data_IF_193485369804
#
_entry.id   IF_193485369804
#
_cell.length_a   1.000
_cell.length_b   1.000
_cell.length_c   1.000
_cell.angle_alpha   90.00
_cell.angle_beta   90.00
_cell.angle_gamma   90.00
#
_symmetry.space_group_name_H-M   'P 1'
#
loop_
_entity.id
_entity.type
_entity.pdbx_description
1 polymer ?
#
# COMPACT_ATOMS: atom_id res chain seq x y z
N UNK A 1 -52.03 -17.73 -38.26
CA UNK A 1 -53.00 -18.78 -37.50
C UNK A 1 -53.64 -18.21 -36.00
N UNK A 2 -53.84 -17.32 -35.64
CA UNK A 2 -55.34 -16.92 -36.10
C UNK A 2 -56.17 -17.64 -35.46
N UNK A 3 -57.12 -16.86 -34.25
CA UNK A 3 -57.91 -17.30 -33.63
C UNK A 3 -58.32 -16.41 -32.32
N UNK A 4 -59.23 -15.40 -32.23
CA UNK A 4 -59.30 -14.93 -30.94
C UNK A 4 -60.82 -14.97 -30.87
N UNK A 5 -61.18 -14.28 -30.05
CA UNK A 5 -62.61 -13.60 -29.38
C UNK A 5 -63.80 -14.88 -28.51
N UNK A 6 -63.62 -14.87 -27.35
CA UNK A 6 -64.89 -14.27 -26.97
C UNK A 6 -64.95 -13.82 -25.08
N UNK A 7 -65.26 -12.73 -25.23
CA UNK A 7 -65.81 -12.09 -23.88
C UNK A 7 -66.99 -12.67 -23.44
N UNK A 8 -67.66 -12.22 -22.18
CA UNK A 8 -68.68 -11.98 -21.65
C UNK A 8 -68.64 -11.96 -20.26
N UNK A 9 -68.92 -10.60 -19.57
CA UNK A 9 -69.53 -10.57 -18.27
C UNK A 9 -70.88 -9.87 -18.57
N UNK A 10 -72.30 -9.49 -17.66
CA UNK A 10 -72.02 -9.12 -16.25
C UNK A 10 -72.96 -9.93 -15.19
N UNK A 11 -73.42 -9.64 -14.26
CA UNK A 11 -74.76 -9.08 -13.16
C UNK A 11 -73.78 -10.39 -11.88
N UNK A 12 -74.33 -9.98 -10.63
CA UNK A 12 -75.11 -9.04 -10.28
C UNK A 12 -74.90 -8.87 -8.64
N UNK A 13 -75.03 -7.61 -8.09
CA UNK A 13 -74.70 -7.36 -6.63
C UNK A 13 -74.94 -8.49 -5.58
N UNK A 14 -74.19 -7.91 -4.44
CA UNK A 14 -74.87 -8.00 -3.19
C UNK A 14 -73.64 -6.85 -1.99
N UNK A 15 -74.18 -5.83 -1.17
CA UNK A 15 -73.75 -5.44 -0.30
C UNK A 15 -73.55 -5.87 0.91
N UNK A 16 -72.26 -5.66 1.82
CA UNK A 16 -72.13 -6.28 2.71
C UNK A 16 -70.88 -5.17 3.25
N UNK A 17 -71.60 -4.34 4.27
CA UNK A 17 -71.10 -3.09 4.91
C UNK A 17 -71.22 -3.61 6.31
N UNK A 18 -69.69 -3.65 7.28
CA UNK A 18 -69.75 -4.32 8.71
C UNK A 18 -68.45 -3.26 8.82
N UNK A 19 -68.60 -1.71 9.08
CA UNK A 19 -67.94 -1.06 10.43
C UNK A 19 -66.74 -1.28 10.93
N UNK A 20 -66.23 -0.81 11.24
CA UNK A 20 -65.71 -0.20 12.56
C UNK A 20 -64.67 -0.82 13.35
N UNK A 21 -63.70 -0.39 13.86
CA UNK A 21 -62.79 -0.20 15.31
C UNK A 21 -61.98 -1.78 15.58
N UNK A 22 -60.60 -1.50 15.29
CA UNK A 22 -59.26 -1.87 15.96
C UNK A 22 -58.16 -0.94 15.92
N UNK A 23 -57.82 -0.79 17.42
CA UNK A 23 -57.12 -0.73 18.07
C UNK A 23 -56.16 0.50 17.56
N UNK A 24 -56.08 1.80 18.62
CA UNK A 24 -55.06 2.06 19.06
C UNK A 24 -53.51 1.97 19.38
N UNK A 25 -52.78 2.16 19.28
CA UNK A 25 -51.50 1.48 20.27
C UNK A 25 -49.52 1.88 19.36
N UNK A 26 -49.77 2.51 18.47
CA UNK A 26 -48.63 3.21 17.81
C UNK A 26 -47.53 4.00 19.25
N UNK A 27 -47.58 3.61 20.16
CA UNK A 27 -45.98 4.42 21.33
C UNK A 27 -45.06 4.90 20.81
N UNK A 28 -45.30 5.95 20.18
CA UNK A 28 -43.64 6.48 20.17
C UNK A 28 -42.99 6.04 20.57
N UNK A 29 -42.06 5.12 20.56
CA UNK A 29 -40.08 4.89 21.29
C UNK A 29 -39.92 6.81 21.13
N UNK A 30 -40.28 7.36 22.39
CA UNK A 30 -38.91 8.15 22.96
C UNK A 30 -37.95 7.96 23.02
N UNK A 31 -37.02 7.71 21.64
CA UNK A 31 -35.64 6.94 21.87
C UNK A 31 -35.03 8.05 22.24
N UNK A 32 -34.30 8.02 23.69
CA UNK A 32 -33.77 8.72 24.57
C UNK A 32 -32.62 9.69 24.12
N UNK A 33 -32.98 11.10 24.16
CA UNK A 33 -31.97 12.25 23.67
C UNK A 33 -29.92 11.81 24.10
N UNK A 34 -29.55 10.63 24.67
CA UNK A 34 -28.65 10.74 25.06
C UNK A 34 -27.72 9.61 24.36
N UNK A 35 -28.47 9.37 23.09
CA UNK A 35 -27.45 7.45 22.38
C UNK A 35 -26.83 8.58 21.41
N UNK A 36 -27.27 10.04 20.61
CA UNK A 36 -27.21 10.27 19.38
C UNK A 36 -25.68 10.92 19.07
N UNK A 37 -24.71 9.43 18.92
CA UNK A 37 -23.30 9.66 18.32
C UNK A 37 -23.51 11.00 17.43
N UNK A 38 -22.87 12.00 17.53
CA UNK A 38 -22.65 13.17 16.92
C UNK A 38 -22.07 12.55 15.28
N UNK A 39 -22.37 13.35 14.27
CA UNK A 39 -22.60 13.25 13.19
C UNK A 39 -21.30 13.96 12.57
N UNK A 40 -20.51 13.76 11.98
CA UNK A 40 -19.73 14.55 11.08
C UNK A 40 -19.83 15.70 10.26
N UNK A 41 -19.72 16.69 10.55
CA UNK A 41 -20.52 17.90 9.60
C UNK A 41 -20.04 17.99 8.57
N UNK A 42 -19.24 17.34 7.94
CA UNK A 42 -19.07 17.07 6.21
C UNK A 42 -19.65 15.89 5.74
N UNK A 43 -19.47 14.84 5.93
CA UNK A 43 -19.92 13.22 5.34
C UNK A 43 -21.21 12.52 5.70
N UNK A 44 -21.48 13.27 6.97
CA UNK A 44 -23.12 13.06 7.47
C UNK A 44 -22.74 11.22 8.79
N UNK A 45 -21.16 10.30 8.02
CA UNK A 45 -21.24 9.52 8.86
C UNK A 45 -20.70 9.69 10.62
N UNK A 46 -21.25 8.84 12.05
CA UNK A 46 -20.78 9.40 12.74
C UNK A 46 -19.29 8.85 13.23
N UNK A 47 -19.18 9.88 14.06
CA UNK A 47 -17.68 10.75 14.42
C UNK A 47 -17.37 8.98 15.64
N UNK A 48 -15.84 9.29 15.92
CA UNK A 48 -15.70 8.13 16.91
C UNK A 48 -16.02 8.73 17.99
N UNK A 49 -16.10 7.66 19.07
CA UNK A 49 -16.48 8.16 20.74
C UNK A 49 -15.43 9.55 21.38
N UNK A 50 -14.26 8.80 21.26
CA UNK A 50 -12.95 9.65 21.39
C UNK A 50 -12.50 10.46 20.45
N UNK A 51 -12.69 11.66 19.54
CA UNK A 51 -12.06 12.02 18.64
C UNK A 51 -10.68 12.47 19.10
N UNK A 52 -9.42 12.22 18.23
CA UNK A 52 -8.40 13.04 18.46
C UNK A 52 -8.20 14.37 18.89
N UNK A 53 -6.90 15.21 19.54
CA UNK A 53 -6.76 16.27 19.21
C UNK A 53 -6.72 16.88 18.05
N UNK A 54 -6.23 16.07 16.88
CA UNK A 54 -5.96 16.36 15.40
C UNK A 54 -7.55 16.21 14.87
N UNK A 55 -7.89 15.75 15.12
CA UNK A 55 -9.46 15.61 14.06
C UNK A 55 -10.56 16.70 14.54
N UNK A 56 -10.51 17.24 15.90
CA UNK A 56 -11.04 17.92 16.71
C UNK A 56 -10.39 19.32 16.07
N UNK A 57 -9.00 19.65 15.64
CA UNK A 57 -8.70 20.96 15.26
C UNK A 57 -9.09 21.12 13.77
N UNK A 58 -8.68 19.91 12.83
CA UNK A 58 -9.49 20.24 11.60
C UNK A 58 -10.68 20.43 11.66
N UNK A 59 -11.23 19.80 12.41
CA UNK A 59 -13.01 19.97 12.31
C UNK A 59 -13.19 21.73 12.65
N UNK A 60 -12.74 22.19 13.74
CA UNK A 60 -12.35 23.83 14.24
C UNK A 60 -11.56 24.82 13.37
N UNK A 61 -11.04 24.57 12.88
CA UNK A 61 -10.47 25.24 12.28
C UNK A 61 -10.65 25.76 10.57
N UNK A 62 -11.11 24.24 10.11
CA UNK A 62 -11.52 25.09 8.91
C UNK A 62 -12.49 26.06 8.31
N UNK A 63 -12.21 26.69 7.35
CA UNK A 63 -13.41 27.53 6.47
C UNK A 63 -13.97 27.11 5.92
N UNK A 64 -15.41 26.50 6.51
CA UNK A 64 -16.46 26.34 5.83
C UNK A 64 -17.52 27.19 5.94
N UNK A 65 -18.52 26.88 5.22
CA UNK A 65 -20.05 27.81 5.37
C UNK A 65 -20.93 26.38 5.88
N UNK A 66 -22.35 26.89 6.52
CA UNK A 66 -23.28 26.62 7.05
C UNK A 66 -24.06 25.50 6.17
N UNK A 67 -24.32 24.34 5.72
CA UNK A 67 -24.96 23.68 4.56
C UNK A 67 -25.73 22.75 6.09
N UNK A 68 -26.87 22.89 6.61
CA UNK A 68 -27.62 22.12 7.59
C UNK A 68 -28.86 21.28 6.60
N UNK A 69 -28.19 20.01 6.86
CA UNK A 69 -29.31 18.84 6.00
C UNK A 69 -30.50 18.20 6.81
N UNK A 70 -31.19 17.78 6.35
CA UNK A 70 -32.63 16.95 7.37
C UNK A 70 -32.20 15.84 8.61
N UNK A 71 -31.02 14.87 7.86
CA UNK A 71 -30.41 14.32 8.95
C UNK A 71 -29.24 15.05 9.70
N UNK A 72 -29.06 15.68 9.37
CA UNK A 72 -27.38 16.64 10.27
C UNK A 72 -27.44 18.03 9.91
N UNK A 73 -28.27 18.87 11.41
CA UNK A 73 -28.52 20.57 11.50
C UNK A 73 -27.12 21.09 11.81
N UNK A 74 -25.84 20.26 11.42
CA UNK A 74 -24.43 20.69 12.10
C UNK A 74 -23.62 20.55 10.57
N UNK A 75 -24.74 20.28 9.46
CA UNK A 75 -23.94 20.13 8.18
C UNK A 75 -23.11 21.32 7.32
N UNK A 76 -21.88 20.99 6.80
CA UNK A 76 -21.11 21.83 6.44
C UNK A 76 -20.03 21.79 5.14
N UNK A 77 -20.13 23.00 4.23
CA UNK A 77 -19.47 22.92 3.27
C UNK A 77 -18.25 23.56 3.24
N UNK A 78 -17.12 22.34 2.92
CA UNK A 78 -15.72 23.00 2.81
C UNK A 78 -15.26 22.59 1.37
N UNK A 79 -14.21 23.26 1.07
CA UNK A 79 -13.36 23.28 -0.17
C UNK A 79 -12.79 21.40 -0.38
N UNK A 80 -13.36 21.02 -1.38
CA UNK A 80 -12.58 19.70 -1.90
C UNK A 80 -10.97 19.01 -0.68
N UNK A 81 -10.35 19.70 -0.80
CA UNK A 81 -8.96 19.05 0.13
C UNK A 81 -9.07 19.17 1.37
N UNK A 82 -9.57 19.95 1.70
CA UNK A 82 -10.07 20.08 3.17
C UNK A 82 -11.31 19.05 3.49
N UNK A 83 -12.42 18.84 2.81
CA UNK A 83 -13.06 17.91 3.01
C UNK A 83 -12.62 16.45 2.78
N UNK A 84 -11.72 16.55 1.73
CA UNK A 84 -11.13 14.79 2.11
C UNK A 84 -9.74 14.86 3.02
N UNK A 85 -9.39 15.69 3.15
CA UNK A 85 -8.73 15.74 4.91
C UNK A 85 -9.35 15.17 5.96
N UNK A 86 -10.57 15.77 6.31
CA UNK A 86 -10.86 15.54 7.41
C UNK A 86 -12.12 14.45 7.62
N UNK A 87 -12.66 13.71 6.10
CA UNK A 87 -13.64 12.43 5.81
C UNK A 87 -12.50 11.37 6.26
N UNK A 88 -11.02 11.28 5.39
CA UNK A 88 -9.92 10.50 5.81
C UNK A 88 -9.86 10.37 7.49
N UNK A 89 -9.40 11.26 8.26
CA UNK A 89 -8.87 11.49 9.47
C UNK A 89 -10.48 10.59 10.21
N UNK A 90 -11.46 11.04 10.48
CA UNK A 90 -12.18 10.99 11.05
C UNK A 90 -12.80 9.28 10.55
N UNK A 91 -12.75 8.53 9.38
CA UNK A 91 -12.82 7.79 9.05
C UNK A 91 -11.78 6.51 9.60
N UNK A 92 -10.42 7.03 9.48
CA UNK A 92 -9.49 6.14 10.03
C UNK A 92 -9.63 6.02 11.63
N UNK A 93 -9.80 7.37 12.27
CA UNK A 93 -10.20 6.85 13.77
C UNK A 93 -11.30 6.20 14.25
N UNK A 94 -12.15 5.91 12.94
CA UNK A 94 -13.48 4.99 13.53
C UNK A 94 -13.53 3.83 13.44
N UNK A 95 -12.81 3.48 12.16
CA UNK A 95 -12.70 2.13 11.56
C UNK A 95 -11.44 1.68 11.66
N UNK A 96 -10.17 2.33 11.03
CA UNK A 96 -8.82 1.66 10.43
C UNK A 96 -8.39 1.94 12.12
N UNK A 97 -8.06 2.27 12.93
CA UNK A 97 -7.43 2.39 14.24
C UNK A 97 -7.49 1.40 15.02
N UNK A 98 -9.32 1.21 15.24
CA UNK A 98 -10.03 0.44 16.30
C UNK A 98 -9.50 -0.93 15.77
N UNK A 99 -9.85 -1.08 14.31
CA UNK A 99 -9.20 -2.65 13.52
C UNK A 99 -7.84 -2.98 14.04
N UNK A 100 -6.82 -2.08 13.57
CA UNK A 100 -5.71 -2.19 13.80
C UNK A 100 -5.19 -2.65 15.07
N UNK A 101 -5.98 -1.78 16.22
CA UNK A 101 -6.01 -2.18 17.68
C UNK A 101 -6.02 -3.41 17.90
N UNK A 102 -7.42 -4.11 17.49
CA UNK A 102 -7.87 -5.72 17.36
C UNK A 102 -6.95 -6.09 16.62
N UNK A 103 -6.25 -5.87 15.78
CA UNK A 103 -5.45 -6.97 14.88
C UNK A 103 -4.05 -6.75 15.56
N UNK A 104 -3.87 -6.46 16.86
CA UNK A 104 -2.11 -6.28 16.88
C UNK A 104 -1.01 -5.26 16.39
N UNK A 105 -1.98 -4.46 15.49
CA UNK A 105 -0.51 -4.27 14.73
C UNK A 105 -0.43 -2.54 15.25
N UNK A 106 0.99 -2.76 15.31
CA UNK A 106 1.88 -1.25 15.91
C UNK A 106 1.53 -0.44 16.00
N UNK A 107 1.41 0.46 17.02
CA UNK A 107 1.18 1.78 17.28
C UNK A 107 2.27 2.68 17.18
N UNK A 108 3.22 1.99 17.52
CA UNK A 108 4.39 2.86 17.73
C UNK A 108 5.76 1.70 16.64
N UNK A 109 7.05 2.75 16.22
CA UNK A 109 7.71 1.37 15.55
C UNK A 109 9.24 2.19 15.70
N UNK A 110 10.19 1.30 16.17
CA UNK A 110 10.97 2.46 16.81
C UNK A 110 11.84 2.12 14.69
N UNK A 111 11.67 3.17 14.11
CA UNK A 111 12.10 3.47 13.30
C UNK A 111 14.07 3.55 12.83
N UNK A 112 14.17 3.82 13.88
CA UNK A 112 16.05 3.69 14.36
C UNK A 112 16.93 2.71 14.14
N UNK A 113 15.76 1.69 14.06
CA UNK A 113 16.78 0.25 14.42
C UNK A 113 16.16 -0.04 12.97
N UNK A 114 15.01 0.50 12.41
CA UNK A 114 14.90 -0.24 10.86
C UNK A 114 16.12 -0.46 10.02
N UNK A 115 17.06 0.53 9.62
CA UNK A 115 18.27 0.06 8.79
C UNK A 115 19.27 -1.14 9.12
N UNK A 116 19.44 -1.50 10.54
CA UNK A 116 20.02 -2.76 11.00
C UNK A 116 18.98 -4.04 10.46
N UNK A 117 17.66 -3.96 11.06
CA UNK A 117 16.76 -5.02 10.82
C UNK A 117 16.66 -5.36 8.89
N UNK A 118 16.90 -4.13 8.53
CA UNK A 118 16.40 -4.57 6.83
C UNK A 118 17.77 -4.83 6.64
N UNK A 119 18.95 -4.75 6.84
CA UNK A 119 20.52 -5.22 6.67
C UNK A 119 20.37 -6.83 7.10
N UNK A 120 19.57 -7.37 8.13
CA UNK A 120 19.84 -8.56 8.57
C UNK A 120 19.04 -9.37 7.51
N UNK A 121 18.41 -9.33 6.73
CA UNK A 121 18.02 -10.04 5.71
C UNK A 121 18.49 -9.46 4.08
N UNK A 122 19.48 -9.48 4.34
CA UNK A 122 20.59 -9.51 2.92
C UNK A 122 20.89 -10.91 2.04
N UNK A 123 20.84 -11.90 3.02
CA UNK A 123 20.58 -12.96 2.25
C UNK A 123 19.96 -13.78 1.79
N UNK A 124 18.54 -13.10 2.39
CA UNK A 124 17.70 -13.67 1.74
C UNK A 124 17.01 -13.06 0.20
N UNK A 125 17.31 -11.38 0.36
CA UNK A 125 17.19 -10.22 -0.64
C UNK A 125 17.65 -10.75 -1.87
N UNK A 126 19.10 -11.27 -1.41
CA UNK A 126 20.62 -12.12 -2.65
C UNK A 126 19.89 -13.16 -3.28
N UNK A 127 19.14 -14.02 -2.45
CA UNK A 127 18.50 -15.06 -2.93
C UNK A 127 17.22 -14.61 -3.77
N UNK A 128 16.62 -13.81 -3.92
CA UNK A 128 15.72 -13.43 -4.73
C UNK A 128 16.08 -12.37 -6.25
N UNK A 129 17.45 -12.26 -5.62
CA UNK A 129 17.74 -11.47 -6.46
C UNK A 129 18.51 -12.14 -8.11
N UNK A 130 19.22 -13.31 -7.18
CA UNK A 130 19.85 -14.54 -7.77
C UNK A 130 18.78 -15.56 -8.14
N UNK A 131 17.22 -16.22 -8.16
CA UNK A 131 15.95 -16.14 -8.58
C UNK A 131 14.96 -15.35 -8.70
N UNK A 132 14.59 -14.61 -9.28
CA UNK A 132 13.71 -13.37 -8.90
C UNK A 132 12.07 -14.08 -8.90
N UNK A 133 12.02 -15.62 -10.07
CA UNK A 133 10.67 -16.05 -9.98
C UNK A 133 10.18 -16.79 -8.50
N UNK A 134 11.60 -17.20 -7.74
CA UNK A 134 10.85 -17.47 -6.05
C UNK A 134 9.95 -16.46 -5.35
N UNK A 135 9.89 -15.48 -5.93
CA UNK A 135 9.26 -14.07 -5.13
C UNK A 135 7.83 -14.16 -5.56
N UNK A 136 6.54 -14.45 -4.89
CA UNK A 136 5.47 -14.22 -5.52
C UNK A 136 4.85 -12.72 -5.86
N UNK A 137 5.74 -11.54 -5.24
CA UNK A 137 5.43 -10.04 -5.89
C UNK A 137 6.43 -10.18 -7.02
N UNK A 138 7.30 -10.58 -7.77
CA UNK A 138 7.76 -10.67 -8.80
C UNK A 138 7.11 -11.56 -9.60
N UNK A 139 6.76 -12.85 -9.51
CA UNK A 139 5.74 -13.77 -10.09
C UNK A 139 4.41 -12.87 -10.89
N UNK A 140 3.75 -12.29 -9.94
CA UNK A 140 2.73 -10.93 -9.99
C UNK A 140 3.34 -9.92 -10.83
N UNK A 141 3.81 -9.01 -10.60
CA UNK A 141 4.32 -8.01 -11.18
C UNK A 141 4.65 -8.15 -12.93
N UNK A 142 5.66 -9.33 -13.01
CA UNK A 142 5.54 -9.78 -14.26
C UNK A 142 4.21 -10.33 -14.79
N UNK A 143 3.25 -10.89 -14.77
CA UNK A 143 1.97 -11.46 -14.91
C UNK A 143 1.48 -9.91 -15.54
N UNK A 144 1.34 -9.10 -14.59
CA UNK A 144 0.40 -8.18 -14.86
C UNK A 144 1.14 -6.82 -15.82
N UNK A 145 2.64 -7.01 -16.08
CA UNK A 145 2.94 -6.33 -17.02
C UNK A 145 3.17 -7.37 -18.75
N UNK A 146 3.45 -8.52 -18.36
CA UNK A 146 2.38 -9.19 -20.19
C UNK A 146 1.20 -9.15 -20.60
N UNK A 147 0.47 -9.01 -19.39
CA UNK A 147 -1.22 -9.17 -19.23
C UNK A 147 -1.27 -7.93 -19.92
N UNK A 148 -0.71 -6.83 -19.83
CA UNK A 148 -1.06 -5.59 -19.85
C UNK A 148 -0.34 -5.22 -21.23
N UNK A 149 0.72 -5.44 -21.42
CA UNK A 149 1.36 -4.71 -22.46
C UNK A 149 0.75 -4.45 -23.80
N UNK A 150 -0.35 -5.64 -24.15
CA UNK A 150 -0.87 -4.55 -25.71
C UNK A 150 -1.76 -3.85 -25.49
N UNK A 151 -2.34 -3.35 -24.43
CA UNK A 151 -3.80 -2.48 -24.39
C UNK A 151 -3.23 -1.17 -23.50
N UNK A 152 -3.08 -0.24 -23.76
CA UNK A 152 -2.76 1.27 -23.24
C UNK A 152 -3.92 1.58 -21.41
N UNK A 153 -5.16 0.99 -21.65
CA UNK A 153 -6.14 1.10 -20.50
C UNK A 153 -5.63 -0.02 -20.05
N UNK A 154 -4.96 -1.06 -20.41
CA UNK A 154 -4.74 -2.30 -19.30
C UNK A 154 -3.37 -2.03 -18.47
N UNK A 155 -2.46 -1.42 -19.50
CA UNK A 155 -1.40 -0.43 -19.26
C UNK A 155 -1.42 0.70 -17.73
N UNK A 156 -2.12 1.09 -17.78
CA UNK A 156 -2.55 1.99 -16.59
C UNK A 156 -2.82 1.84 -15.36
N UNK A 157 -4.35 0.64 -15.64
CA UNK A 157 -4.57 -0.36 -14.55
C UNK A 157 -3.13 -1.18 -13.84
N UNK A 158 -2.22 -1.52 -14.66
CA UNK A 158 -1.22 -2.08 -14.31
C UNK A 158 -0.14 -1.29 -13.65
N UNK A 159 0.14 -0.48 -14.02
CA UNK A 159 0.80 0.52 -13.21
C UNK A 159 0.11 1.07 -11.74
N UNK A 160 -0.89 1.17 -11.91
CA UNK A 160 -1.82 1.42 -10.70
C UNK A 160 -1.45 0.33 -9.93
N UNK A 161 -1.65 -0.47 -10.54
CA UNK A 161 -1.44 -1.95 -9.36
C UNK A 161 0.12 -2.09 -8.82
N UNK A 162 1.25 -1.88 -9.70
CA UNK A 162 2.07 -2.10 -9.14
C UNK A 162 2.55 -0.43 -8.48
N UNK A 163 2.11 0.47 -8.78
CA UNK A 163 2.21 1.43 -6.69
C UNK A 163 1.77 1.23 -5.87
N UNK A 164 0.45 0.25 -5.59
CA UNK A 164 -0.19 -0.24 -4.69
C UNK A 164 0.56 -1.80 -3.95
N UNK A 165 1.64 -2.19 -4.60
CA UNK A 165 2.50 -3.68 -4.27
C UNK A 165 3.47 -2.77 -3.64
N UNK A 166 3.92 -1.11 -4.18
CA UNK A 166 4.85 -0.83 -3.61
C UNK A 166 5.00 -0.17 -1.93
N UNK A 167 3.82 -0.59 -1.59
CA UNK A 167 3.52 0.29 -0.04
C UNK A 167 3.78 -0.68 1.04
N UNK A 168 4.57 -0.15 1.96
CA UNK A 168 5.43 -0.93 3.40
C UNK A 168 4.40 -1.56 4.13
N UNK A 169 2.93 -1.46 3.74
CA UNK A 169 1.86 -1.58 4.77
C UNK A 169 1.55 -0.79 6.41
N UNK A 170 1.72 -0.98 7.20
CA UNK A 170 1.51 -0.59 8.63
C UNK A 170 2.94 0.35 8.81
N UNK A 171 3.88 0.19 8.00
CA UNK A 171 5.24 0.87 8.36
C UNK A 171 5.06 2.68 7.25
N UNK A 172 3.71 2.71 6.50
CA UNK A 172 3.81 3.81 6.18
C UNK A 172 4.56 4.28 5.75
N UNK A 173 4.73 5.78 5.30
CA UNK A 173 5.26 6.66 4.68
C UNK A 173 7.03 6.47 5.07
N UNK A 174 7.30 6.79 6.41
CA UNK A 174 8.06 6.48 7.02
C UNK A 174 9.05 5.86 6.68
N UNK A 175 8.40 4.54 6.73
CA UNK A 175 9.18 3.04 6.42
C UNK A 175 9.15 2.83 4.58
N UNK A 176 8.69 3.76 3.95
CA UNK A 176 9.04 3.56 2.73
C UNK A 176 10.11 4.03 2.38
N UNK A 177 10.33 5.32 2.46
CA UNK A 177 11.49 6.37 2.55
C UNK A 177 12.89 5.61 3.04
N UNK A 178 12.85 4.98 4.31
CA UNK A 178 13.83 4.21 4.99
C UNK A 178 14.13 2.84 4.37
N UNK A 179 13.41 1.76 3.68
CA UNK A 179 13.45 0.74 3.27
C UNK A 179 14.07 1.14 1.72
N UNK A 180 13.58 2.16 1.47
CA UNK A 180 13.48 2.43 -0.29
C UNK A 180 15.02 2.83 -0.48
N UNK A 181 15.23 3.76 0.34
CA UNK A 181 16.83 4.46 0.22
C UNK A 181 18.38 3.23 0.52
N UNK A 182 17.71 2.00 1.36
CA UNK A 182 18.74 1.29 1.85
C UNK A 182 18.81 -0.17 0.53
N UNK A 183 17.07 -0.15 0.39
CA UNK A 183 17.50 -0.79 -1.37
C UNK A 183 18.05 -0.42 -2.07
N UNK A 184 18.10 0.64 -2.21
CA UNK A 184 19.08 1.25 -3.71
C UNK A 184 20.48 1.45 -3.58
N UNK A 185 21.01 1.62 -2.09
CA UNK A 185 22.43 1.88 -2.01
C UNK A 185 22.50 0.30 -1.56
N UNK A 186 22.26 -0.84 -0.97
CA UNK A 186 22.46 -2.02 -0.95
C UNK A 186 22.45 -2.83 -1.84
N UNK A 187 21.66 -2.71 -2.91
CA UNK A 187 20.83 -3.89 -4.15
C UNK A 187 21.08 -3.28 -5.39
N UNK A 188 21.89 -3.35 -6.08
CA UNK A 188 22.18 -2.45 -7.71
C UNK A 188 22.00 -3.96 -8.39
N UNK A 189 20.85 -3.26 -8.99
CA UNK A 189 21.22 -4.78 -10.40
C UNK A 189 22.24 -4.32 -11.33
N UNK A 190 22.53 -5.13 -12.41
CA UNK A 190 23.61 -5.17 -13.19
C UNK A 190 23.02 -5.44 -14.72
N UNK A 191 23.50 -5.61 -15.63
CA UNK A 191 23.06 -6.14 -17.27
C UNK A 191 22.91 -7.18 -17.32
N UNK A 192 23.22 -7.79 -16.85
CA UNK A 192 23.01 -9.34 -16.15
C UNK A 192 21.37 -10.03 -16.25
N UNK A 193 21.68 -9.43 -14.18
CA UNK A 193 20.13 -9.30 -13.72
C UNK A 193 19.08 -8.76 -14.28
N UNK A 194 19.50 -7.66 -15.46
CA UNK A 194 18.15 -6.57 -16.09
C UNK A 194 17.74 -7.90 -16.96
N UNK A 195 18.41 -8.75 -17.75
CA UNK A 195 17.53 -9.70 -18.24
C UNK A 195 17.19 -11.15 -17.60
N UNK A 196 17.21 -11.69 -16.35
CA UNK A 196 16.54 -11.76 -15.52
C UNK A 196 15.44 -11.27 -15.01
N UNK A 197 15.54 -10.29 -14.55
CA UNK A 197 13.96 -9.43 -14.09
C UNK A 197 12.97 -9.04 -15.35
N UNK A 198 13.12 -9.02 -16.23
CA UNK A 198 12.23 -9.01 -17.60
C UNK A 198 10.96 -9.38 -17.01
N UNK A 199 9.87 -8.52 -17.23
CA UNK A 199 9.86 -7.52 -18.40
C UNK A 199 9.65 -6.28 -17.12
N UNK A 200 10.28 -6.31 -15.66
CA UNK A 200 10.19 -5.50 -14.90
C UNK A 200 11.96 -4.63 -15.25
N UNK A 201 11.59 -2.87 -15.46
CA UNK A 201 12.88 -2.32 -14.85
C UNK A 201 13.56 -2.27 -13.50
N UNK A 202 14.57 -1.94 -13.54
CA UNK A 202 15.67 -2.06 -12.03
C UNK A 202 14.82 -1.55 -11.05
N UNK A 203 14.32 -0.27 -11.41
CA UNK A 203 12.93 0.24 -10.53
C UNK A 203 12.14 -0.40 -9.77
N UNK A 204 11.43 -0.68 -10.99
CA UNK A 204 10.57 -1.68 -10.44
C UNK A 204 10.39 -2.99 -9.86
N UNK A 205 11.66 -3.62 -10.48
CA UNK A 205 12.22 -4.30 -9.31
C UNK A 205 12.40 -4.21 -8.23
N UNK A 206 13.23 -3.33 -7.74
CA UNK A 206 13.38 -2.72 -6.17
C UNK A 206 12.58 -2.23 -5.94
N UNK A 207 11.40 -1.65 -6.01
CA UNK A 207 10.47 -1.12 -5.36
C UNK A 207 9.06 -1.81 -5.23
N UNK A 208 8.50 -2.99 -6.37
CA UNK A 208 7.41 -3.08 -6.35
C UNK A 208 7.59 -5.20 -6.07
N UNK A 209 8.80 -5.34 -5.79
CA UNK A 209 9.52 -6.95 -5.62
C UNK A 209 10.68 -6.67 -4.08
N UNK A 210 11.56 -5.91 -4.52
CA UNK A 210 12.29 -5.71 -3.29
C UNK A 210 11.60 -5.43 -2.30
N UNK A 211 11.38 -4.33 -1.94
CA UNK A 211 10.56 -3.54 -1.09
C UNK A 211 9.43 -4.51 -0.09
N UNK A 212 8.61 -4.34 -1.22
CA UNK A 212 7.09 -5.81 -0.81
C UNK A 212 7.95 -6.87 -0.09
N UNK A 213 9.03 -7.49 -0.42
CA UNK A 213 9.43 -8.95 0.35
C UNK A 213 9.97 -8.84 1.36
N UNK A 214 10.80 -7.07 1.54
CA UNK A 214 11.32 -7.22 2.87
C UNK A 214 10.75 -6.38 3.79
N UNK A 215 9.32 -5.54 3.70
CA UNK A 215 8.09 -5.14 4.42
C UNK A 215 7.62 -6.21 5.20
N UNK A 216 7.19 -7.48 4.23
CA UNK A 216 6.95 -8.83 4.37
C UNK A 216 7.27 -9.27 5.91
N UNK A 217 8.79 -9.57 5.63
CA UNK A 217 9.53 -10.25 6.42
C UNK A 217 10.16 -9.06 7.67
N UNK A 218 9.71 -7.78 8.02
CA UNK A 218 9.92 -6.82 8.83
C UNK A 218 8.27 -7.27 9.72
N UNK A 219 7.07 -7.22 8.91
CA UNK A 219 5.84 -7.97 9.46
C UNK A 219 6.46 -9.18 10.46
N UNK A 220 6.67 -10.59 9.41
CA UNK A 220 6.95 -11.72 9.91
C UNK A 220 7.75 -11.52 10.97
N UNK A 221 8.73 -10.36 11.34
CA UNK A 221 9.17 -10.67 12.64
C UNK A 221 8.45 -9.94 13.65
N UNK A 222 7.88 -8.99 13.23
CA UNK A 222 7.32 -7.94 14.73
C UNK A 222 5.75 -8.49 14.96
N UNK A 223 5.00 -9.57 14.13
CA UNK A 223 3.62 -9.84 14.25
C UNK A 223 3.95 -11.56 14.78
N UNK A 224 5.28 -12.35 14.65
CA UNK A 224 5.77 -13.26 14.76
C UNK A 224 4.96 -14.18 14.17
N UNK A 225 4.68 -13.91 12.66
CA UNK A 225 4.22 -14.58 11.73
C UNK A 225 4.75 -15.43 10.46
N UNK A 226 4.10 -16.59 9.43
CA UNK A 226 4.77 -16.92 8.59
C UNK A 226 4.17 -15.87 7.41
N UNK A 227 5.07 -16.51 6.42
CA UNK A 227 5.02 -15.80 5.17
C UNK A 227 4.03 -15.22 4.95
N UNK A 228 2.83 -16.18 3.82
CA UNK A 228 1.36 -15.99 3.66
C UNK A 228 0.58 -14.89 4.80
N UNK A 229 0.19 -14.91 6.06
CA UNK A 229 -0.26 -14.38 6.60
C UNK A 229 0.57 -12.99 6.50
N UNK A 230 2.05 -12.46 6.61
CA UNK A 230 2.76 -11.18 6.89
C UNK A 230 2.54 -10.63 5.48
N UNK A 231 1.81 -11.34 4.18
CA UNK A 231 1.63 -10.38 3.44
C UNK A 231 0.38 -10.13 3.23
N UNK A 232 -0.38 -10.93 3.85
CA UNK A 232 -1.64 -10.30 3.83
C UNK A 232 -1.91 -8.91 4.49
N UNK A 233 -1.28 -9.39 5.74
CA UNK A 233 -1.04 -8.08 7.09
C UNK A 233 -0.77 -7.09 5.69
N UNK A 234 0.59 -7.23 5.36
CA UNK A 234 1.13 -5.90 4.24
C UNK A 234 0.05 -5.48 3.73
N UNK A 235 -1.15 -6.22 2.90
CA UNK A 235 -1.42 -5.40 2.04
C UNK A 235 -2.80 -5.01 3.00
N UNK A 236 -3.21 -5.17 3.73
CA UNK A 236 -4.53 -5.02 4.67
C UNK A 236 -3.94 -3.70 5.45
N UNK A 237 -2.99 -3.20 5.94
CA UNK A 237 -2.15 -2.12 6.73
C UNK A 237 -1.68 -1.10 5.96
N UNK A 238 -2.10 -1.36 4.48
CA UNK A 238 -1.52 0.42 3.57
C UNK A 238 -2.24 1.31 4.38
N UNK A 239 -3.48 1.51 4.49
CA UNK A 239 -4.31 2.84 4.75
C UNK A 239 -4.07 2.98 6.39
N UNK A 240 -3.81 2.10 6.93
CA UNK A 240 -3.53 2.61 8.58
C UNK A 240 -2.33 2.60 8.26
N UNK A 241 -0.88 2.08 7.99
CA UNK A 241 0.20 2.70 7.83
C UNK A 241 0.07 4.36 7.08
N UNK A 242 -0.46 4.54 6.18
CA UNK A 242 -0.24 6.00 5.43
C UNK A 242 -0.31 7.05 6.29
N UNK A 243 -1.27 6.56 6.94
CA UNK A 243 -2.08 7.91 7.94
C UNK A 243 -1.13 7.76 9.59
N UNK A 244 -0.87 6.61 10.08
CA UNK A 244 -0.05 6.89 11.38
C UNK A 244 1.30 6.74 11.04
N UNK A 245 2.06 6.68 10.18
CA UNK A 245 3.57 6.54 9.87
C UNK A 245 3.37 7.60 8.67
N UNK A 246 2.77 9.09 8.60
CA UNK A 246 3.21 9.59 7.28
C UNK A 246 4.64 10.04 6.78
N UNK A 247 5.16 10.11 5.88
CA UNK A 247 6.16 10.95 5.23
C UNK A 247 6.04 12.35 5.80
N UNK A 248 6.82 12.63 6.56
CA UNK A 248 6.80 14.30 6.72
C UNK A 248 8.14 15.56 6.24
N UNK A 249 7.55 16.45 5.64
CA UNK A 249 8.96 16.75 4.84
C UNK A 249 10.23 16.93 6.01
N UNK A 250 10.13 17.22 7.66
CA UNK A 250 10.69 18.06 8.56
C UNK A 250 10.87 16.93 9.49
N UNK A 251 11.07 15.71 9.06
CA UNK A 251 11.36 14.21 10.29
C UNK A 251 12.54 14.68 10.85
N UNK A 252 12.85 14.74 12.05
CA UNK A 252 14.58 15.25 11.96
C UNK A 252 15.06 13.73 12.40
N UNK A 253 14.26 12.53 13.10
CA UNK A 253 14.76 11.56 12.93
C UNK A 253 14.94 10.64 12.12
N UNK A 254 14.38 10.79 10.90
CA UNK A 254 14.31 10.17 9.56
C UNK A 254 15.46 10.38 8.84
N UNK A 255 15.71 11.98 8.85
CA UNK A 255 17.16 13.00 8.73
C UNK A 255 18.09 12.04 8.90
N UNK A 256 18.13 11.67 10.39
CA UNK A 256 19.49 11.07 11.06
C UNK A 256 19.35 9.43 10.75
N UNK A 257 18.50 8.89 10.35
CA UNK A 257 18.61 7.51 10.18
C UNK A 257 19.04 7.61 8.83
N UNK A 258 18.61 8.14 7.82
CA UNK A 258 19.10 8.07 6.48
C UNK A 258 20.78 8.66 6.48
N UNK A 259 20.86 9.65 7.33
CA UNK A 259 22.52 9.91 7.13
C UNK A 259 23.16 8.42 7.99
N UNK A 260 22.66 7.27 8.62
CA UNK A 260 23.08 6.33 8.71
C UNK A 260 23.74 5.40 7.85
N UNK A 261 22.94 5.26 7.11
CA UNK A 261 22.35 4.03 5.93
C UNK A 261 23.85 4.24 5.23
N UNK A 262 25.10 3.47 4.92
CA UNK A 262 26.20 2.92 4.49
C UNK A 262 26.06 3.60 2.91
N UNK A 263 26.13 4.65 2.54
CA UNK A 263 26.46 5.36 1.13
C UNK A 263 27.56 4.65 0.78
N UNK A 264 27.01 4.21 -0.68
CA UNK A 264 28.16 3.18 -1.46
C UNK A 264 29.44 3.98 -2.23
N UNK A 265 29.76 4.91 -1.21
CA UNK A 265 31.42 5.16 -1.71
C UNK A 265 31.89 4.89 -0.02
N UNK A 266 31.56 4.79 1.46
CA UNK A 266 31.76 4.74 2.79
C UNK A 266 32.30 3.29 2.32
N UNK A 267 32.43 2.22 2.46
CA UNK A 267 32.69 1.24 2.72
C UNK A 267 33.85 0.62 1.59
N UNK A 268 34.46 1.21 0.97
CA UNK A 268 35.98 1.12 0.04
C UNK A 268 36.88 1.67 1.10
N UNK A 269 36.47 2.30 2.13
CA UNK A 269 37.83 3.18 2.37
C UNK A 269 38.68 2.43 3.43
N UNK A 270 38.38 1.02 4.17
CA UNK A 270 39.03 0.64 5.41
C UNK A 270 39.38 -0.70 4.73
N UNK A 271 39.41 -0.64 3.59
CA UNK A 271 40.03 -2.13 3.64
C UNK A 271 41.73 -1.76 3.19
N UNK A 272 42.77 -1.89 4.00
CA UNK A 272 44.11 -1.62 4.08
C UNK A 272 44.66 -2.38 2.41
N UNK A 273 45.44 -1.12 1.87
CA UNK A 273 46.18 -1.17 0.30
C UNK A 273 46.90 -2.80 0.35
N UNK A 274 46.50 -3.59 -0.51
CA UNK A 274 47.14 -4.88 -0.49
C UNK A 274 48.28 -4.51 -1.19
N UNK A 275 49.33 -4.61 -1.15
CA UNK A 275 50.35 -4.06 -1.89
C UNK A 275 50.59 -3.63 -3.25
N UNK A 276 51.15 -3.15 -4.11
CA UNK A 276 51.64 -3.25 -5.40
C UNK A 276 51.85 -4.53 -6.06
N UNK A 277 50.72 -4.75 -7.10
CA UNK A 277 51.66 -5.89 -8.14
C UNK A 277 52.53 -4.94 -8.48
N UNK A 278 53.68 -6.05 -9.32
CA UNK A 278 54.37 -6.11 -10.44
C UNK A 278 54.04 -5.80 -11.73
N UNK A 279 54.43 -5.39 -12.53
CA UNK A 279 54.15 -5.12 -14.19
C UNK A 279 53.82 -6.73 -14.75
N UNK A 280 52.74 -7.04 -15.55
CA UNK A 280 52.60 -8.29 -16.10
C UNK A 280 53.67 -8.22 -17.43
N UNK A 281 53.88 -9.08 -17.85
CA UNK A 281 55.18 -9.37 -19.22
C UNK A 281 53.95 -9.11 -20.35
N UNK A 282 54.58 -8.69 -21.35
CA UNK A 282 53.76 -8.39 -22.78
C UNK A 282 53.90 -9.84 -23.17
N UNK A 283 52.51 -9.81 -24.17
CA UNK A 283 52.04 -10.95 -24.82
C UNK A 283 53.09 -11.17 -26.21
N UNK A 284 53.88 -11.99 -26.27
CA UNK A 284 54.64 -12.22 -27.45
C UNK A 284 53.79 -12.66 -28.66
N UNK A 285 53.98 -12.16 -29.72
CA UNK A 285 53.63 -12.02 -31.15
C UNK A 285 53.75 -13.56 -32.01
N UNK A 286 52.46 -13.76 -32.72
CA UNK A 286 52.07 -15.31 -33.36
C UNK A 286 52.80 -15.22 -34.52
N UNK A 287 54.16 -16.44 -34.17
CA UNK A 287 54.30 -16.41 -35.93
C UNK A 287 52.90 -17.23 -36.46
N UNK A 288 53.38 -16.75 -38.16
CA UNK A 288 52.47 -17.51 -38.93
C UNK A 288 53.31 -18.25 -39.40
N UNK A 289 53.35 -19.78 -39.33
CA UNK A 289 53.61 -20.96 -40.69
C UNK A 289 52.98 -20.97 -42.03
N UNK A 290 53.63 -20.54 -42.66
CA UNK A 290 53.45 -20.87 -44.09
C UNK A 290 53.61 -22.16 -44.33
N UNK A 291 52.93 -22.66 -45.34
CA UNK A 291 53.08 -24.42 -46.18
C UNK A 291 54.61 -24.03 -46.31
N UNK A 292 54.62 -25.72 -46.15
CA UNK A 292 56.59 -26.62 -46.85
C UNK A 292 55.77 -28.11 -46.92
N UNK A 293 55.72 -28.25 -48.27
CA UNK A 293 55.66 -29.33 -49.14
C UNK A 293 56.04 -30.97 -48.23
N UNK A 294 55.52 -31.91 -48.26
CA UNK A 294 55.72 -33.21 -48.81
C UNK A 294 56.49 -33.12 -49.99
N UNK A 295 57.86 -34.48 -49.60
CA UNK A 295 58.33 -35.47 -50.26
C UNK A 295 58.31 -36.95 -50.26
N UNK A 296 57.29 -37.67 -50.57
CA UNK A 296 57.84 -39.58 -50.80
C UNK A 296 56.35 -39.68 -51.77
#
# INVERSE_FOLDING_TARGET
MSASIKSESPSDAEDGDVSGDLIAGFSAVSLGESDLRPLCPFCDEILPETPSQELRALIETVSSTADPRPGNRNGRKAPLMTYISICQRHRWESKDLPMAVARGWPQEIDFATLPDRVASFSDEISAIMENPWTSSFFVKCAELLISSAKSRAKRLGSTMALTRMMQPGYYGGRGYVIIRNIVRQCHTVDNAQLKEIAPLSADQFQESVLMPEIAKRLIMQDMTVKDEAAAEILRQSIEYGSIMFPDLEDDPVLAEVLRRVPTRGSANRDLPAQGSASPRPRPRPRRKNQDLAMPH
#
